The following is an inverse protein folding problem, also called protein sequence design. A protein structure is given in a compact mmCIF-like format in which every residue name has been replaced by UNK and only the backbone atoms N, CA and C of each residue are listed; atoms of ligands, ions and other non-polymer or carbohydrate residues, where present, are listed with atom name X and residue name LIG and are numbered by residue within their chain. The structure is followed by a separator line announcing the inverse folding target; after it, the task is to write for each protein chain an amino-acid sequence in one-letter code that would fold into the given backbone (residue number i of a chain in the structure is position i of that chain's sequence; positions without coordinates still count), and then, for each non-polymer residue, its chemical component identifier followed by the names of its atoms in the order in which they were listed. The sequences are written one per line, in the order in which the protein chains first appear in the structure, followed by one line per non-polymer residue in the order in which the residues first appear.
data_IF_754613963183
#
_entry.id   IF_754613963183
#
_cell.length_a   1.000
_cell.length_b   1.000
_cell.length_c   1.000
_cell.angle_alpha   90.00
_cell.angle_beta   90.00
_cell.angle_gamma   90.00
#
_symmetry.space_group_name_H-M   'P 1'
#
loop_
_entity.id
_entity.type
_entity.pdbx_description
1 polymer ?
#
# COMPACT_ATOMS: atom_id res chain seq x y z
N UNK A 1 2.08 12.07 -1.37
CA UNK A 1 3.74 11.19 -1.37
C UNK A 1 3.68 10.39 -2.60
N UNK A 2 5.03 9.96 -2.84
CA UNK A 2 5.39 9.26 -4.44
C UNK A 2 5.43 7.98 -3.44
N UNK A 3 5.20 7.03 -4.09
CA UNK A 3 5.63 5.60 -3.27
C UNK A 3 6.45 5.04 -4.60
N UNK A 4 7.28 4.30 -4.61
CA UNK A 4 8.42 3.81 -5.37
C UNK A 4 8.55 2.50 -4.72
N UNK A 5 8.03 1.59 -5.49
CA UNK A 5 8.15 0.31 -5.62
C UNK A 5 8.21 -0.69 -7.02
N UNK A 6 8.23 -2.01 -6.42
CA UNK A 6 8.03 -2.86 -8.05
C UNK A 6 8.27 -3.99 -7.66
N UNK A 7 8.17 -5.14 -8.64
CA UNK A 7 8.06 -6.48 -8.53
C UNK A 7 8.80 -7.68 -9.24
N UNK A 8 9.81 -6.64 -10.23
CA UNK A 8 10.50 -7.13 -11.31
C UNK A 8 11.57 -6.31 -11.73
N UNK A 9 12.80 -6.89 -11.59
CA UNK A 9 14.14 -6.11 -11.18
C UNK A 9 14.60 -5.00 -10.73
N UNK A 10 14.18 -4.97 -9.50
CA UNK A 10 14.05 -3.96 -8.54
C UNK A 10 15.40 -3.94 -8.10
N UNK A 11 16.54 -3.30 -8.31
CA UNK A 11 17.69 -3.13 -7.95
C UNK A 11 17.83 -1.60 -6.55
N UNK A 12 19.21 -1.62 -5.77
CA UNK A 12 19.67 -0.54 -5.43
C UNK A 12 19.38 0.62 -6.06
N UNK A 13 20.86 0.12 -6.81
CA UNK A 13 21.05 1.61 -7.92
C UNK A 13 19.25 1.93 -8.64
N UNK A 14 18.44 1.14 -8.95
CA UNK A 14 17.45 1.72 -10.03
C UNK A 14 16.49 2.13 -9.16
N UNK A 15 16.19 2.03 -7.74
CA UNK A 15 15.71 2.84 -7.03
C UNK A 15 16.36 3.55 -6.46
N UNK A 16 17.50 3.86 -6.19
CA UNK A 16 18.35 5.21 -5.68
C UNK A 16 18.18 6.36 -6.73
N UNK A 17 18.58 5.76 -8.24
CA UNK A 17 18.35 6.87 -9.13
C UNK A 17 16.87 7.08 -9.71
N UNK A 18 15.89 6.26 -9.30
CA UNK A 18 14.49 6.97 -9.44
C UNK A 18 14.40 7.99 -8.54
N UNK A 19 14.39 7.75 -7.07
CA UNK A 19 14.63 8.56 -5.91
C UNK A 19 14.83 10.17 -6.45
N UNK A 20 16.54 9.91 -6.65
CA UNK A 20 16.92 10.96 -6.66
C UNK A 20 16.14 12.02 -8.02
N UNK A 21 15.78 10.98 -9.20
CA UNK A 21 15.30 11.75 -10.40
C UNK A 21 13.25 12.42 -9.37
N UNK A 22 13.12 11.43 -8.82
CA UNK A 22 11.55 12.55 -8.09
C UNK A 22 12.24 13.76 -7.37
N UNK A 23 13.04 13.43 -6.78
CA UNK A 23 13.35 14.25 -5.44
C UNK A 23 13.75 15.77 -6.42
N UNK A 24 14.64 16.04 -7.22
CA UNK A 24 14.66 16.87 -8.33
C UNK A 24 13.67 17.61 -8.55
N UNK A 25 12.54 16.97 -9.19
CA UNK A 25 11.17 17.21 -9.83
C UNK A 25 10.23 17.71 -8.71
N UNK A 26 9.97 17.75 -7.40
CA UNK A 26 9.46 18.16 -6.27
C UNK A 26 9.71 17.72 -5.72
N UNK A 27 9.56 18.66 -3.99
CA UNK A 27 9.35 18.24 -2.98
C UNK A 27 8.11 17.13 -2.09
N UNK A 28 7.95 16.68 -2.99
CA UNK A 28 6.96 15.33 -1.94
C UNK A 28 7.87 14.04 -1.31
N UNK A 29 7.60 13.82 -0.64
CA UNK A 29 7.74 13.12 0.66
C UNK A 29 7.72 11.83 -0.98
N UNK A 30 9.42 10.86 -0.48
CA UNK A 30 9.57 9.78 -1.46
C UNK A 30 9.61 8.36 -0.52
N UNK A 31 8.43 7.95 -0.44
CA UNK A 31 8.15 6.57 0.57
C UNK A 31 8.48 5.17 -0.60
N UNK A 32 9.36 4.43 0.42
CA UNK A 32 9.99 3.12 -0.65
C UNK A 32 8.79 1.84 -0.39
N UNK A 33 8.23 1.43 -1.07
CA UNK A 33 7.13 0.36 -1.23
C UNK A 33 7.54 -0.89 -1.48
N UNK A 34 8.45 -1.94 -0.57
CA UNK A 34 9.19 -2.86 -0.79
C UNK A 34 8.59 -4.14 -1.22
N UNK A 35 9.57 -4.97 -1.84
CA UNK A 35 8.92 -6.17 -2.27
C UNK A 35 9.78 -7.46 -1.92
N UNK A 36 10.83 -6.79 -0.57
CA UNK A 36 11.69 -7.40 0.43
C UNK A 36 12.73 -7.13 0.82
N UNK A 37 13.59 -7.90 1.23
CA UNK A 37 14.63 -7.25 2.15
C UNK A 37 15.60 -6.92 1.33
N UNK A 38 15.87 -7.56 -0.20
CA UNK A 38 16.83 -7.62 -1.04
C UNK A 38 17.38 -6.09 -1.89
N UNK A 39 16.23 -5.56 -1.79
CA UNK A 39 16.29 -3.99 -2.17
C UNK A 39 15.89 -2.73 -1.02
N UNK A 40 16.91 -2.37 -0.38
CA UNK A 40 16.69 -1.20 0.13
C UNK A 40 17.17 0.18 0.03
N UNK A 41 16.62 0.94 -0.80
CA UNK A 41 16.60 2.46 -1.08
C UNK A 41 17.41 3.52 -0.31
N UNK A 42 18.58 3.52 -0.22
CA UNK A 42 19.18 4.75 0.75
C UNK A 42 18.76 6.17 0.75
N UNK A 43 17.77 6.33 -0.11
CA UNK A 43 17.44 7.74 -0.66
C UNK A 43 16.13 8.43 0.06
N UNK A 44 15.22 7.23 0.10
CA UNK A 44 13.86 7.96 0.40
C UNK A 44 13.67 8.21 1.67
N UNK A 45 12.63 8.96 2.13
CA UNK A 45 12.26 9.24 3.54
C UNK A 45 12.05 8.47 4.35
N UNK A 46 11.32 7.61 4.21
CA UNK A 46 10.17 6.72 4.43
C UNK A 46 10.42 5.41 4.17
N UNK A 47 10.35 4.44 4.46
CA UNK A 47 10.15 2.63 3.63
C UNK A 47 8.28 2.52 4.64
N UNK A 48 7.97 1.80 3.93
CA UNK A 48 6.45 1.16 4.68
C UNK A 48 6.92 -0.19 5.41
N UNK A 49 7.29 -0.27 6.40
CA UNK A 49 7.42 -1.59 6.93
C UNK A 49 6.49 -2.65 7.24
N UNK A 50 6.10 -2.27 6.20
CA UNK A 50 4.65 -3.57 5.64
C UNK A 50 4.68 -5.13 6.22
N UNK A 51 3.42 -5.71 7.31
CA UNK A 51 3.56 -6.92 7.35
C UNK A 51 2.34 -7.12 6.59
N UNK A 52 2.26 -8.63 5.37
CA UNK A 52 1.06 -9.10 5.27
C UNK A 52 0.20 -10.16 6.00
N UNK A 53 -0.30 -9.79 7.05
CA UNK A 53 -0.86 -10.19 7.99
C UNK A 53 -1.97 -11.59 7.85
N UNK A 54 -2.45 -11.47 6.61
CA UNK A 54 -3.02 -13.14 6.00
C UNK A 54 -2.19 -13.45 5.22
N UNK A 55 -0.65 -13.67 5.15
CA UNK A 55 0.19 -14.43 4.52
C UNK A 55 0.22 -15.33 4.66
N UNK A 56 -0.14 -16.77 4.01
CA UNK A 56 0.68 -18.15 4.78
C UNK A 56 2.02 -18.52 5.03
N UNK A 57 2.67 -17.42 4.49
CA UNK A 57 4.07 -17.90 4.58
C UNK A 57 4.48 -16.82 5.34
N UNK A 58 5.44 -16.92 6.62
CA UNK A 58 5.61 -16.57 7.91
C UNK A 58 7.00 -15.14 7.46
N UNK A 59 7.92 -15.57 6.30
CA UNK A 59 8.72 -14.76 6.17
C UNK A 59 7.79 -13.52 5.54
N UNK A 60 7.02 -13.37 4.86
CA UNK A 60 5.81 -12.25 4.49
C UNK A 60 5.17 -11.32 4.90
N UNK A 61 5.27 -12.39 6.68
CA UNK A 61 4.66 -11.72 8.00
C UNK A 61 5.60 -10.75 8.75
N UNK A 62 7.32 -11.58 9.07
CA UNK A 62 8.25 -11.28 9.58
C UNK A 62 9.73 -11.26 9.42
N UNK A 63 9.79 -12.44 8.40
CA UNK A 63 10.90 -12.87 8.56
C UNK A 63 11.73 -12.00 7.56
N UNK A 64 11.09 -11.36 6.52
CA UNK A 64 11.67 -10.34 5.26
C UNK A 64 12.13 -9.28 6.36
N UNK A 65 11.12 -9.01 7.04
CA UNK A 65 11.48 -7.57 8.27
C UNK A 65 12.78 -7.84 9.20
N UNK A 66 12.94 -8.81 9.85
CA UNK A 66 13.85 -9.05 10.54
C UNK A 66 15.07 -9.37 9.92
N UNK A 67 15.36 -9.88 8.36
CA UNK A 67 15.95 -9.13 7.97
C UNK A 67 16.87 -7.74 7.00
N UNK A 68 15.49 -6.94 6.38
CA UNK A 68 15.90 -5.86 6.83
C UNK A 68 16.28 -4.76 7.82
N UNK A 69 15.75 -4.95 8.53
CA UNK A 69 15.49 -4.20 10.11
C UNK A 69 16.75 -3.45 10.22
N UNK A 70 17.84 -4.36 10.60
CA UNK A 70 19.15 -3.83 10.56
C UNK A 70 19.83 -3.07 9.76
N UNK A 71 19.60 -3.39 8.44
CA UNK A 71 20.15 -2.01 7.00
C UNK A 71 19.43 -0.97 7.47
N UNK A 72 17.87 -0.96 7.78
CA UNK A 72 16.70 0.49 7.70
C UNK A 72 17.61 1.13 8.80
N UNK A 73 17.86 0.78 9.81
CA UNK A 73 18.26 1.35 10.93
C UNK A 73 19.67 1.79 10.81
N UNK A 74 20.52 1.06 9.86
CA UNK A 74 21.59 1.66 9.50
C UNK A 74 21.78 2.81 8.90
N UNK A 75 20.93 2.72 8.14
CA UNK A 75 20.61 3.67 7.09
C UNK A 75 20.14 5.44 7.49
N UNK A 76 18.83 5.28 8.47
CA UNK A 76 18.36 5.91 9.51
C UNK A 76 17.14 6.33 8.74
N UNK A 77 16.52 5.42 7.73
CA UNK A 77 15.37 5.48 6.94
C UNK A 77 14.06 5.17 8.21
N UNK A 78 13.29 6.36 7.92
CA UNK A 78 11.79 6.29 9.28
C UNK A 78 11.26 4.97 8.42
N UNK A 79 11.34 4.15 9.26
CA UNK A 79 10.21 3.04 8.89
C UNK A 79 8.40 3.26 9.90
N UNK A 80 7.63 3.38 8.85
CA UNK A 80 6.14 3.21 8.68
C UNK A 80 5.58 2.32 9.12
N UNK A 81 4.91 1.63 10.20
CA UNK A 81 4.46 0.58 10.42
C UNK A 81 3.27 0.07 9.68
N UNK A 82 3.35 -1.10 8.85
CA UNK A 82 1.50 -1.00 8.30
C UNK A 82 0.92 -2.86 8.31
N UNK A 83 -0.22 -2.65 8.68
CA UNK A 83 -1.16 -3.84 8.48
C UNK A 83 -1.33 -3.74 7.01
N UNK A 84 -1.05 -5.09 6.01
CA UNK A 84 -1.21 -5.31 5.21
C UNK A 84 -2.14 -6.53 4.46
N UNK A 85 -2.98 -6.33 4.31
CA UNK A 85 -4.34 -7.34 4.18
C UNK A 85 -4.85 -7.44 2.63
N UNK A 86 -4.70 -8.60 2.04
CA UNK A 86 -4.91 -9.04 0.82
C UNK A 86 -6.07 -9.31 0.15
N UNK A 87 -6.91 -8.46 -0.16
CA UNK A 87 -8.26 -8.87 -0.23
C UNK A 87 -8.03 -9.61 -1.87
N UNK A 88 -9.48 -10.06 -2.28
CA UNK A 88 -9.53 -10.72 -3.21
C UNK A 88 -9.63 -9.61 -4.59
N UNK A 89 -9.07 -9.75 -5.72
CA UNK A 89 -8.41 -11.06 -6.15
C UNK A 89 -7.21 -10.93 -5.93
N UNK A 90 -6.12 -9.78 -5.43
CA UNK A 90 -4.83 -10.13 -4.81
C UNK A 90 -3.91 -9.78 -5.92
N UNK A 91 -4.51 -9.88 -7.12
CA UNK A 91 -3.73 -9.85 -8.08
C UNK A 91 -2.09 -10.94 -8.26
N UNK A 92 -1.32 -10.05 -8.18
CA UNK A 92 0.62 -10.81 -8.66
C UNK A 92 0.93 -11.04 -7.02
N UNK A 93 0.28 -9.95 -6.16
CA UNK A 93 0.93 -9.43 -5.01
C UNK A 93 0.45 -11.10 -3.72
N UNK A 94 -1.08 -11.00 -4.24
CA UNK A 94 -1.58 -12.28 -3.88
C UNK A 94 -0.59 -13.72 -3.54
N UNK A 95 -0.76 -14.08 -4.84
CA UNK A 95 -0.07 -14.80 -5.45
C UNK A 95 1.39 -15.27 -4.75
N UNK A 96 2.51 -14.34 -5.00
CA UNK A 96 3.77 -14.21 -4.56
C UNK A 96 3.82 -13.87 -2.85
N UNK A 97 2.90 -13.15 -2.42
CA UNK A 97 2.73 -13.00 -0.88
C UNK A 97 2.36 -14.30 -0.44
N UNK A 98 1.63 -15.44 -1.10
CA UNK A 98 1.04 -16.24 -0.42
C UNK A 98 0.08 -16.22 0.33
N UNK A 99 -0.83 -15.30 -0.09
CA UNK A 99 -1.96 -14.52 0.26
C UNK A 99 -3.03 -15.13 0.87
N UNK A 100 -3.74 -15.60 2.40
CA UNK A 100 -4.94 -15.78 2.03
C UNK A 100 -5.72 -14.95 2.16
N UNK A 101 -6.49 -14.24 0.70
CA UNK A 101 -7.06 -13.82 0.29
C UNK A 101 -8.27 -13.64 1.09
N UNK A 102 -8.52 -11.82 1.26
CA UNK A 102 -9.80 -12.06 2.43
C UNK A 102 -11.03 -11.85 1.20
N UNK A 103 -11.37 -12.81 1.39
CA UNK A 103 -13.43 -12.95 0.33
C UNK A 103 -13.63 -11.42 0.15
N UNK A 104 -14.59 -11.09 -0.70
CA UNK A 104 -15.23 -9.72 -1.33
C UNK A 104 -16.26 -10.02 -0.48
N UNK A 105 -16.87 -10.77 0.05
CA UNK A 105 -18.04 -10.88 1.09
C UNK A 105 -18.07 -11.12 2.17
N UNK A 106 -16.84 -11.16 2.81
CA UNK A 106 -16.35 -11.74 3.97
C UNK A 106 -15.60 -10.94 5.38
N UNK A 107 -16.69 -9.61 5.40
CA UNK A 107 -16.59 -8.30 6.32
C UNK A 107 -15.70 -8.77 7.52
N UNK A 108 -16.17 -9.87 8.36
CA UNK A 108 -16.04 -10.56 9.50
C UNK A 108 -14.46 -10.64 9.33
N UNK A 109 -14.13 -11.22 8.37
CA UNK A 109 -12.52 -11.86 8.61
C UNK A 109 -11.80 -10.74 8.64
N UNK A 110 -12.64 -9.26 7.63
CA UNK A 110 -11.69 -8.11 7.40
C UNK A 110 -11.47 -7.85 8.59
N UNK A 111 -12.28 -6.98 9.41
CA UNK A 111 -12.56 -6.73 10.61
C UNK A 111 -11.79 -6.68 11.63
N UNK A 112 -11.67 -8.41 11.51
CA UNK A 112 -10.27 -9.00 12.66
C UNK A 112 -9.06 -8.31 12.18
N UNK A 113 -8.80 -8.76 10.81
CA UNK A 113 -7.29 -8.57 10.53
C UNK A 113 -7.03 -6.84 10.81
N UNK A 114 -8.10 -5.89 10.99
CA UNK A 114 -8.46 -4.85 10.93
C UNK A 114 -7.81 -4.30 12.42
N UNK A 115 -9.22 -4.89 13.14
CA UNK A 115 -8.54 -4.80 14.70
C UNK A 115 -7.40 -5.37 15.40
N UNK A 116 -6.91 -6.78 14.79
CA UNK A 116 -5.50 -6.97 14.88
C UNK A 116 -4.46 -6.24 14.76
N UNK A 117 -4.43 -5.26 13.53
CA UNK A 117 -3.74 -4.44 13.45
C UNK A 117 -2.98 -3.07 14.08
N UNK A 118 -4.50 -2.74 14.29
CA UNK A 118 -4.44 -1.33 15.93
C UNK A 118 -3.94 -2.25 17.29
N UNK A 119 -4.05 -3.29 17.21
CA UNK A 119 -3.90 -4.10 18.67
C UNK A 119 -2.58 -4.28 18.40
N UNK A 120 -1.37 -4.80 17.20
CA UNK A 120 -0.79 -4.86 17.58
C UNK A 120 0.20 -3.34 17.50
N UNK A 121 -0.93 -2.26 17.02
CA UNK A 121 0.48 -1.37 17.52
C UNK A 121 1.00 -0.37 16.01
N UNK A 122 0.38 -0.94 15.24
CA UNK A 122 0.88 -0.05 13.79
C UNK A 122 -0.01 0.47 13.57
N UNK A 123 1.12 1.61 12.95
CA UNK A 123 1.10 3.14 12.53
C UNK A 123 -0.18 3.36 11.07
N UNK A 124 -0.20 2.17 10.80
CA UNK A 124 -1.23 2.01 9.31
C UNK A 124 -2.02 0.72 8.60
N UNK A 125 -2.97 0.54 8.34
CA UNK A 125 -4.22 -0.72 8.30
C UNK A 125 -3.66 -0.20 6.49
N UNK A 126 -3.97 -0.92 5.79
CA UNK A 126 -3.65 -1.11 4.08
C UNK A 126 -4.56 -2.06 3.29
N UNK A 127 -5.78 -2.14 3.28
CA UNK A 127 -6.29 -3.01 2.16
C UNK A 127 -5.92 -3.12 0.66
N UNK A 128 -5.67 -4.03 0.44
CA UNK A 128 -4.83 -4.17 -1.32
C UNK A 128 -6.31 -5.42 -2.01
N UNK A 129 -6.41 -4.77 -3.25
CA UNK A 129 -7.52 -5.71 -3.83
C UNK A 129 -6.65 -6.64 -5.18
N UNK A 130 -5.30 -5.67 -5.41
CA UNK A 130 -4.02 -5.96 -6.12
C UNK A 130 -3.15 -4.69 -7.51
N UNK A 131 -2.38 -4.96 -7.61
CA UNK A 131 -2.67 -3.66 -8.27
C UNK A 131 -2.81 -4.33 -9.92
N UNK A 132 -3.89 -3.83 -10.64
CA UNK A 132 -4.29 -4.09 -12.01
C UNK A 132 -5.82 -4.60 -11.78
N UNK A 133 -6.14 -4.55 -10.71
CA UNK A 133 -7.46 -5.02 -9.97
C UNK A 133 -8.40 -4.72 -10.68
N UNK A 134 -9.57 -5.45 -11.69
CA UNK A 134 -10.98 -5.12 -12.38
C UNK A 134 -11.59 -3.69 -11.28
N UNK A 135 -11.73 -4.13 -9.68
CA UNK A 135 -12.72 -3.58 -9.41
C UNK A 135 -11.97 -3.36 -7.91
N UNK A 136 -11.65 -1.97 -7.16
CA UNK A 136 -11.40 -1.64 -6.29
C UNK A 136 -11.83 -2.70 -4.91
N UNK A 137 -11.38 -2.87 -3.55
CA UNK A 137 -12.17 -3.00 -2.04
C UNK A 137 -13.43 -2.87 -2.44
N UNK A 138 -14.04 -3.36 -2.10
CA UNK A 138 -15.98 -3.21 -1.72
C UNK A 138 -15.99 -2.28 -0.65
N UNK A 139 -16.83 -1.20 -0.94
CA UNK A 139 -17.09 0.11 0.17
C UNK A 139 -17.90 -0.34 1.21
N UNK A 140 -18.16 -1.45 1.24
CA UNK A 140 -19.24 -1.89 2.90
C UNK A 140 -17.67 -2.31 3.81
N UNK A 141 -16.71 -3.17 2.95
CA UNK A 141 -15.56 -3.80 3.75
C UNK A 141 -14.52 -2.53 4.28
N UNK A 142 -14.32 -1.11 3.55
CA UNK A 142 -13.59 -0.11 3.70
C UNK A 142 -14.41 0.74 5.06
N UNK A 143 -16.06 0.90 4.77
CA UNK A 143 -16.57 1.40 6.11
C UNK A 143 -16.52 0.60 6.89
N UNK A 144 -16.35 -0.94 7.32
CA UNK A 144 -16.56 -1.78 8.31
C UNK A 144 -15.24 -1.55 8.96
N UNK A 145 -14.45 -1.75 7.82
CA UNK A 145 -12.84 -1.28 8.26
C UNK A 145 -12.55 -0.10 9.56
N UNK A 146 -12.69 1.13 8.57
CA UNK A 146 -13.35 2.56 9.12
C UNK A 146 -13.78 2.27 10.41
N UNK A 147 -14.62 2.00 10.31
CA UNK A 147 -15.81 1.84 11.79
C UNK A 147 -15.00 0.96 12.94
N UNK A 148 -14.17 -0.37 12.58
CA UNK A 148 -13.79 -0.95 13.51
C UNK A 148 -12.10 -0.13 14.32
N UNK A 149 -11.71 0.42 13.95
CA UNK A 149 -10.43 1.08 14.08
C UNK A 149 -10.08 2.50 14.32
N UNK A 150 -9.17 3.15 14.96
CA UNK A 150 -8.84 4.34 15.15
C UNK A 150 -7.45 4.96 14.18
N UNK A 151 -6.23 3.97 13.72
CA UNK A 151 -5.72 4.05 12.95
C UNK A 151 -5.99 4.30 11.84
N UNK A 152 -4.90 5.34 10.86
CA UNK A 152 -5.47 5.26 9.53
C UNK A 152 -5.23 4.67 7.94
N UNK A 153 -6.50 4.47 7.70
CA UNK A 153 -6.97 3.48 6.92
C UNK A 153 -6.38 4.08 5.08
N UNK A 154 -5.43 3.07 4.63
CA UNK A 154 -4.86 3.06 2.98
C UNK A 154 -6.01 1.82 2.27
N UNK A 155 -5.94 2.04 1.27
CA UNK A 155 -7.00 1.36 0.03
C UNK A 155 -6.30 1.60 -1.12
N UNK A 156 -6.00 0.71 -1.85
CA UNK A 156 -5.48 0.67 -3.11
C UNK A 156 -5.81 -0.77 -4.13
N UNK A 157 -5.68 -0.90 -4.88
CA UNK A 157 -5.79 -1.83 -6.08
C UNK A 157 -6.95 -1.53 -6.75
N UNK A 158 -7.25 -1.82 -8.11
CA UNK A 158 -8.14 -1.06 -8.83
C UNK A 158 -8.91 0.31 -9.11
N UNK A 159 -8.12 1.54 -8.18
CA UNK A 159 -9.04 2.75 -8.68
C UNK A 159 -8.41 3.56 -9.36
N UNK A 160 -8.97 3.62 -10.56
CA UNK A 160 -8.76 4.03 -11.89
C UNK A 160 -9.67 5.67 -12.25
N UNK A 161 -10.77 5.50 -11.52
CA UNK A 161 -11.80 6.66 -12.06
C UNK A 161 -11.57 7.23 -11.02
N UNK A 162 -11.84 8.85 -10.64
CA UNK A 162 -12.39 9.70 -9.92
C UNK A 162 -13.52 9.86 -8.98
N UNK A 163 -14.83 9.02 -10.06
CA UNK A 163 -16.01 8.57 -8.94
C UNK A 163 -15.21 7.69 -8.09
N UNK A 164 -14.99 6.25 -8.44
CA UNK A 164 -14.41 5.32 -7.25
C UNK A 164 -13.61 5.74 -6.33
N UNK A 165 -12.45 6.84 -6.72
CA UNK A 165 -11.38 7.60 -5.59
C UNK A 165 -12.62 8.54 -4.62
N UNK A 166 -13.22 8.67 -4.90
CA UNK A 166 -14.75 9.97 -3.98
C UNK A 166 -15.62 8.67 -3.49
N UNK A 167 -15.57 7.91 -3.86
CA UNK A 167 -16.48 6.40 -2.83
C UNK A 167 -15.44 6.04 -1.84
N UNK A 168 -14.59 5.25 -2.20
CA UNK A 168 -13.73 4.53 -1.33
C UNK A 168 -13.34 5.94 -0.87
N UNK A 169 -13.06 7.04 -0.92
CA UNK A 169 -12.80 8.15 0.71
C UNK A 169 -14.25 8.29 1.15
N UNK A 170 -15.23 8.58 0.30
CA UNK A 170 -16.73 8.85 1.20
C UNK A 170 -16.57 7.39 2.74
N UNK A 171 -16.45 6.32 1.94
CA UNK A 171 -16.51 5.11 2.50
C UNK A 171 -15.67 5.06 3.84
N UNK A 172 -14.12 5.98 4.08
CA UNK A 172 -13.68 6.26 5.12
C UNK A 172 -12.19 5.81 5.21
N UNK A 173 -11.87 5.73 3.99
CA UNK A 173 -10.58 5.99 3.47
C UNK A 173 -9.27 7.17 3.95
N UNK A 174 -8.81 7.17 5.09
CA UNK A 174 -7.37 8.04 5.11
C UNK A 174 -6.81 8.31 3.70
N UNK A 175 -6.24 7.50 3.11
CA UNK A 175 -5.16 7.19 2.16
C UNK A 175 -5.53 6.52 1.06
N UNK A 176 -5.79 6.85 -0.17
CA UNK A 176 -5.64 6.32 -1.70
C UNK A 176 -4.69 6.10 -2.32
N UNK A 177 -4.48 4.38 -3.12
CA UNK A 177 -3.01 4.40 -3.59
C UNK A 177 -3.73 4.25 -5.17
N UNK A 178 -2.86 5.03 -6.32
CA UNK A 178 -3.47 4.85 -7.59
C UNK A 178 -2.04 4.57 -8.17
N UNK A 179 -1.91 3.21 -8.49
CA UNK A 179 -0.16 2.94 -9.22
C UNK A 179 -0.44 2.71 -10.64
N UNK A 180 -1.69 1.82 -11.35
CA UNK A 180 -1.66 1.66 -12.87
C UNK A 180 -1.85 2.20 -13.45
N UNK A 181 -2.68 3.63 -13.15
CA UNK A 181 -2.82 4.61 -14.00
C UNK A 181 -1.70 5.31 -14.76
N UNK A 182 -0.81 5.13 -13.70
CA UNK A 182 0.58 5.93 -14.44
C UNK A 182 1.61 5.39 -15.50
N UNK A 183 0.95 4.31 -15.24
CA UNK A 183 1.89 2.77 -16.68
C UNK A 183 1.33 3.46 -17.86
N UNK A 184 -0.06 4.01 -17.90
CA UNK A 184 -0.62 3.75 -19.26
C UNK A 184 -0.73 5.31 -20.28
N UNK A 185 0.14 6.32 -20.11
CA UNK A 185 0.18 7.23 -20.96
C UNK A 185 -0.10 7.96 -20.67
N UNK A 186 -0.73 9.54 -21.13
CA UNK A 186 -1.22 10.37 -20.66
C UNK A 186 -2.13 10.69 -19.26
N UNK A 187 -1.22 10.47 -18.37
CA UNK A 187 -2.00 10.22 -16.85
C UNK A 187 -2.36 11.63 -15.92
N UNK A 188 -1.79 12.48 -16.68
CA UNK A 188 -1.74 13.84 -15.89
C UNK A 188 -3.37 14.40 -15.67
N UNK A 189 -4.05 14.11 -16.58
CA UNK A 189 -5.57 14.88 -16.72
C UNK A 189 -6.28 13.92 -15.45
N UNK A 190 -6.47 12.66 -15.59
CA UNK A 190 -6.90 11.62 -15.25
C UNK A 190 -6.59 11.22 -13.34
N UNK A 191 -5.19 11.74 -13.34
CA UNK A 191 -4.77 11.61 -11.77
C UNK A 191 -5.35 13.38 -11.28
N UNK A 192 -5.05 13.86 -11.91
CA UNK A 192 -5.59 15.56 -11.16
C UNK A 192 -7.07 15.29 -11.16
N UNK A 193 -7.70 14.64 -11.62
CA UNK A 193 -9.39 14.37 -12.02
C UNK A 193 -9.12 13.68 -10.32
N UNK A 194 -8.91 12.57 -10.01
CA UNK A 194 -9.13 11.68 -8.78
C UNK A 194 -8.32 12.44 -7.37
N UNK A 195 -7.10 12.99 -7.83
CA UNK A 195 -7.12 14.31 -6.48
C UNK A 195 -8.27 14.98 -6.33
N UNK A 196 -8.63 15.51 -7.63
CA UNK A 196 -9.74 16.79 -7.03
C UNK A 196 -11.05 16.12 -6.09
N UNK A 197 -11.00 14.65 -6.57
CA UNK A 197 -12.46 14.00 -6.49
C UNK A 197 -11.87 13.85 -4.90
N UNK A 198 -11.33 13.47 -4.25
CA UNK A 198 -10.70 12.81 -2.95
C UNK A 198 -10.47 14.26 -2.02
N UNK A 199 -10.55 15.21 -2.90
CA UNK A 199 -9.87 16.67 -1.75
C UNK A 199 -11.17 17.79 -2.17
N UNK A 200 -12.27 17.44 -2.81
CA UNK A 200 -13.40 18.09 -3.13
C UNK A 200 -14.49 17.45 -2.25
N UNK A 201 -14.29 17.04 -1.51
CA UNK A 201 -15.45 15.68 -1.13
C UNK A 201 -15.55 16.08 0.24
#
# INVERSE_FOLDING_TARGET
AIMVGGSTGVTQENLDATVDSIKKKCDLPVIYFPSGAHAIARRCDAIYFMSMLNSKNVRNVTGEHARGAPVIKKLGIEPISMGYVIVEPGMKVGEVGEAELVRRDDIQTLVGYAIATEFFGMDLLYLEAGSGAPEPVPLDMVSAARDSIDIPLVIGGGIVTPDQAGKIAAAGADIIVTGTLIENGDFEPQLRAIVEAIHGA
#
